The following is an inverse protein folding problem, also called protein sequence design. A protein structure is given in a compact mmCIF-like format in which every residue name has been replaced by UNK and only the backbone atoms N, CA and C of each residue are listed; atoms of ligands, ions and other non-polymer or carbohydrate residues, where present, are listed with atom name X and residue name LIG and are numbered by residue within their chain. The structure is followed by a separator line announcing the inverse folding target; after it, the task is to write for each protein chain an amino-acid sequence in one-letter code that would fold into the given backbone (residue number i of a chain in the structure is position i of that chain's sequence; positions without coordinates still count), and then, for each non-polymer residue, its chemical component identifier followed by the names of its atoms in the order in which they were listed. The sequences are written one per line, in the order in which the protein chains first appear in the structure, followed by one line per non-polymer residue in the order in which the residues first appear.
data_IF_306413231514
#
_entry.id   IF_306413231514
#
_cell.length_a   1.000
_cell.length_b   1.000
_cell.length_c   1.000
_cell.angle_alpha   90.00
_cell.angle_beta   90.00
_cell.angle_gamma   90.00
#
_symmetry.space_group_name_H-M   'P 1'
#
loop_
_entity.id
_entity.type
_entity.pdbx_description
1 polymer ?
#
# COMPACT_ATOMS: atom_id res chain seq x y z
N UNK A 1 -5.05 -6.51 -13.16
CA UNK A 1 -4.37 -6.53 -12.05
C UNK A 1 -4.62 -7.63 -10.07
N UNK A 2 -3.94 -8.28 -10.27
CA UNK A 2 -4.11 -9.68 -9.40
C UNK A 2 -4.32 -8.39 -7.50
N UNK A 3 -5.07 -9.15 -6.76
CA UNK A 3 -5.30 -8.72 -5.61
C UNK A 3 -3.67 -8.63 -4.79
N UNK A 4 -3.87 -7.59 -4.41
CA UNK A 4 -2.75 -7.27 -3.67
C UNK A 4 -1.82 -6.55 -4.16
N UNK A 5 -2.22 -5.96 -4.93
CA UNK A 5 -1.02 -5.09 -5.81
C UNK A 5 -1.17 -3.54 -5.35
N UNK A 6 0.28 -2.82 -5.62
CA UNK A 6 0.72 -1.66 -5.57
C UNK A 6 0.15 -0.89 -6.28
N UNK A 7 -0.78 0.10 -6.36
CA UNK A 7 -1.45 0.99 -7.06
C UNK A 7 -0.30 1.95 -7.99
N UNK A 8 -0.68 2.34 -9.07
CA UNK A 8 0.44 3.21 -9.86
C UNK A 8 0.35 4.64 -9.27
N UNK A 9 1.71 5.17 -9.49
CA UNK A 9 1.81 6.95 -8.66
C UNK A 9 1.47 7.60 -10.17
N UNK A 10 0.71 8.49 -9.44
CA UNK A 10 0.32 9.93 -10.34
C UNK A 10 1.72 11.17 -9.77
N UNK A 11 2.02 11.76 -10.02
CA UNK A 11 2.94 13.05 -9.53
C UNK A 11 2.48 13.97 -10.09
N UNK A 12 0.90 14.00 -10.80
CA UNK A 12 0.32 15.82 -11.30
C UNK A 12 0.56 15.64 -12.57
N UNK A 13 1.65 15.41 -13.27
CA UNK A 13 2.10 15.14 -14.35
C UNK A 13 2.28 13.46 -15.45
N UNK A 14 2.29 12.40 -14.64
CA UNK A 14 3.02 11.35 -15.28
C UNK A 14 3.28 10.07 -14.32
N UNK A 15 2.24 9.18 -14.85
CA UNK A 15 2.28 8.21 -14.08
C UNK A 15 3.23 7.31 -14.39
N UNK A 16 3.59 6.58 -13.32
CA UNK A 16 4.31 5.81 -12.93
C UNK A 16 3.93 4.31 -12.87
N UNK A 17 4.16 3.38 -13.20
CA UNK A 17 3.58 2.00 -13.07
C UNK A 17 4.01 1.52 -11.83
N UNK A 18 2.51 0.59 -11.07
CA UNK A 18 2.42 -0.15 -10.08
C UNK A 18 3.04 -1.15 -9.91
N UNK A 19 3.17 -1.90 -9.08
CA UNK A 19 3.96 -3.21 -9.04
C UNK A 19 3.13 -4.62 -8.26
N UNK A 20 2.80 -5.44 -9.16
CA UNK A 20 1.67 -6.83 -9.44
C UNK A 20 2.46 -7.38 -8.27
N UNK A 21 1.69 -8.22 -7.60
CA UNK A 21 2.33 -9.25 -6.31
C UNK A 21 2.91 -10.51 -6.88
N UNK A 22 4.03 -10.94 -6.15
CA UNK A 22 4.61 -12.06 -6.89
C UNK A 22 4.09 -13.18 -6.92
N UNK A 23 2.83 -13.22 -6.57
CA UNK A 23 1.83 -14.67 -6.81
C UNK A 23 0.31 -14.12 -6.59
N UNK A 24 -0.82 -14.69 -6.93
CA UNK A 24 -2.01 -14.63 -6.52
C UNK A 24 -2.04 -15.52 -6.00
N UNK A 25 -2.53 -14.71 -5.02
CA UNK A 25 -2.78 -15.47 -3.73
C UNK A 25 -3.92 -15.53 -2.90
N UNK A 26 -5.20 -14.88 -3.80
CA UNK A 26 -6.17 -13.99 -3.83
C UNK A 26 -7.44 -15.47 -3.40
N UNK A 27 -7.91 -15.55 -2.63
CA UNK A 27 -9.39 -16.43 -2.60
C UNK A 27 -10.28 -15.88 -3.35
N UNK A 28 -11.25 -17.22 -3.38
CA UNK A 28 -12.66 -16.47 -4.59
C UNK A 28 -13.47 -15.41 -3.58
N UNK A 29 -13.84 -14.59 -4.69
CA UNK A 29 -15.06 -13.45 -3.68
C UNK A 29 -16.41 -13.79 -2.91
N UNK A 30 -15.95 -13.69 -2.18
CA UNK A 30 -17.29 -13.81 -0.99
C UNK A 30 -16.40 -14.85 -0.36
N UNK A 31 -15.08 -15.21 0.08
CA UNK A 31 -15.03 -15.58 0.95
C UNK A 31 -13.79 -14.82 1.54
N UNK A 32 -13.65 -14.62 2.86
CA UNK A 32 -12.38 -13.88 3.95
C UNK A 32 -10.95 -13.80 3.70
N UNK A 33 -10.58 -13.10 3.55
CA UNK A 33 -8.92 -12.92 2.97
C UNK A 33 -8.46 -12.54 4.02
N UNK A 34 -6.59 -12.23 4.33
CA UNK A 34 -6.16 -12.24 5.80
C UNK A 34 -5.01 -11.74 4.47
N UNK A 35 -4.80 -9.97 5.19
CA UNK A 35 -3.71 -9.39 4.62
C UNK A 35 -2.72 -8.87 5.72
N UNK A 36 -1.42 -8.86 5.86
CA UNK A 36 -0.49 -8.35 6.91
C UNK A 36 0.43 -7.70 6.05
N UNK A 37 0.17 -6.39 6.18
CA UNK A 37 1.35 -5.58 5.72
C UNK A 37 2.52 -4.69 6.61
N UNK A 38 3.75 -5.20 6.58
CA UNK A 38 4.49 -4.55 6.93
C UNK A 38 5.45 -3.40 6.44
N UNK A 39 5.11 -2.01 6.79
CA UNK A 39 5.22 -1.07 6.07
C UNK A 39 5.46 0.11 6.31
N UNK A 40 7.22 0.70 5.95
CA UNK A 40 7.93 1.20 6.44
C UNK A 40 7.32 3.08 5.51
N UNK A 41 7.33 3.30 6.32
CA UNK A 41 6.95 5.62 6.14
C UNK A 41 7.99 6.17 5.41
N UNK A 42 8.22 6.82 4.48
CA UNK A 42 8.98 7.76 4.07
C UNK A 42 9.65 8.63 5.20
N UNK A 43 10.92 8.73 5.23
CA UNK A 43 11.54 9.58 5.90
C UNK A 43 11.89 10.66 5.37
N UNK A 44 11.97 12.28 6.05
CA UNK A 44 11.93 13.42 6.36
C UNK A 44 13.30 14.20 7.08
N UNK A 45 13.87 15.03 6.74
CA UNK A 45 15.07 15.99 7.69
C UNK A 45 14.32 16.99 8.52
N UNK A 46 14.79 17.71 9.31
CA UNK A 46 14.19 18.31 10.18
C UNK A 46 13.47 19.82 9.32
N UNK A 47 14.66 20.00 8.13
CA UNK A 47 13.77 21.04 7.08
C UNK A 47 12.21 20.78 6.29
N UNK A 48 11.87 19.32 6.08
CA UNK A 48 10.73 18.56 5.94
C UNK A 48 11.60 17.98 4.35
N UNK A 49 12.77 17.48 3.95
CA UNK A 49 12.86 17.13 2.80
C UNK A 49 13.06 15.92 3.06
N UNK A 50 12.50 15.13 2.00
CA UNK A 50 12.64 13.70 2.05
C UNK A 50 13.51 13.44 1.78
N UNK A 51 14.17 12.22 2.59
CA UNK A 51 15.61 11.62 2.59
C UNK A 51 15.49 10.17 2.17
N UNK A 52 14.18 9.36 2.29
CA UNK A 52 14.30 8.04 2.36
C UNK A 52 12.86 7.77 1.56
N UNK A 53 12.95 6.59 0.51
CA UNK A 53 11.76 6.16 0.03
C UNK A 53 10.32 5.59 1.00
N UNK A 54 9.33 5.17 1.11
CA UNK A 54 8.38 4.44 1.77
C UNK A 54 9.03 3.03 1.25
N UNK A 55 8.36 1.89 2.10
CA UNK A 55 8.60 0.84 1.64
C UNK A 55 7.97 -0.41 2.07
N UNK A 56 7.50 -1.28 1.41
CA UNK A 56 6.80 -2.31 1.90
C UNK A 56 7.46 -3.21 2.16
N UNK A 57 8.11 -3.68 3.19
CA UNK A 57 8.88 -4.24 3.41
C UNK A 57 8.40 -6.07 3.49
N UNK A 58 7.18 -6.62 3.58
CA UNK A 58 6.87 -7.75 3.43
C UNK A 58 5.55 -7.10 3.76
N UNK A 59 4.23 -8.29 2.34
CA UNK A 59 3.01 -7.90 2.78
C UNK A 59 2.83 -9.76 2.17
N UNK A 60 1.61 -10.04 3.07
CA UNK A 60 1.38 -11.27 3.04
C UNK A 60 -0.34 -11.21 2.59
N UNK A 61 -0.91 -12.07 1.74
CA UNK A 61 -1.96 -12.43 1.67
C UNK A 61 -2.33 -13.99 1.68
N UNK A 62 -3.05 -14.29 2.46
CA UNK A 62 -3.55 -15.17 3.05
C UNK A 62 -2.57 -16.29 3.73
N UNK A 63 -1.54 -15.35 3.89
CA UNK A 63 -0.35 -16.33 4.21
C UNK A 63 1.07 -17.02 3.56
N UNK A 64 0.81 -15.85 1.98
CA UNK A 64 1.15 -16.23 1.46
C UNK A 64 2.32 -14.65 1.15
N UNK A 65 3.46 -14.56 0.58
CA UNK A 65 4.36 -13.56 0.41
C UNK A 65 4.09 -13.29 -1.06
N UNK A 66 3.25 -11.54 -1.22
CA UNK A 66 2.97 -11.17 -2.11
C UNK A 66 4.23 -9.77 -3.10
N UNK A 67 4.50 -9.47 -1.84
CA UNK A 67 5.65 -8.43 -1.56
C UNK A 67 7.18 -8.58 -0.40
N UNK A 68 7.85 -7.70 -1.21
CA UNK A 68 9.01 -7.86 -0.53
C UNK A 68 10.14 -6.64 -0.71
N UNK A 69 10.14 -5.60 0.37
CA UNK A 69 10.99 -5.00 -0.13
C UNK A 69 10.82 -4.14 -1.09
N UNK A 70 9.53 -3.92 -1.48
CA UNK A 70 8.93 -2.88 -2.66
C UNK A 70 8.91 -1.74 -2.04
N UNK A 71 9.98 -0.91 -2.96
CA UNK A 71 10.00 0.91 -2.68
C UNK A 71 9.06 1.47 -3.48
N UNK A 72 8.44 2.54 -2.96
CA UNK A 72 7.39 3.41 -3.86
C UNK A 72 7.79 4.33 -3.49
N UNK A 73 7.85 5.49 -4.30
CA UNK A 73 8.61 6.82 -4.94
C UNK A 73 7.55 7.77 -4.62
N UNK A 74 6.45 7.97 -4.53
CA UNK A 74 5.69 8.93 -3.41
C UNK A 74 3.77 7.96 -3.94
N UNK A 75 2.99 9.13 -3.89
CA UNK A 75 1.70 8.70 -3.65
C UNK A 75 0.95 7.87 -4.55
N UNK A 76 0.32 6.51 -4.65
CA UNK A 76 -0.50 6.48 -5.35
C UNK A 76 -1.86 7.07 -6.50
N UNK A 77 -1.96 6.99 -7.34
CA UNK A 77 -3.02 7.90 -7.73
C UNK A 77 -4.68 8.08 -7.14
N UNK A 78 -5.57 8.97 -6.90
CA UNK A 78 -6.61 8.85 -6.08
C UNK A 78 -6.13 8.87 -4.92
N UNK A 79 -5.13 9.33 -3.78
CA UNK A 79 -4.65 9.32 -2.77
C UNK A 79 -5.26 10.48 -1.69
N UNK A 80 -5.94 10.54 -0.57
CA UNK A 80 -6.25 11.14 -0.09
C UNK A 80 -5.61 12.76 -0.07
N UNK A 81 -4.50 13.16 -0.08
CA UNK A 81 -3.48 14.15 -0.28
C UNK A 81 -2.46 13.57 -0.86
N UNK A 82 -2.20 14.19 -2.22
CA UNK A 82 -1.52 14.16 -3.60
C UNK A 82 -0.03 14.64 -2.70
N UNK A 83 0.60 14.20 -1.11
CA UNK A 83 1.85 14.62 -0.29
C UNK A 83 2.10 14.01 0.25
N UNK A 84 3.64 13.52 0.22
CA UNK A 84 3.97 12.10 1.06
C UNK A 84 4.11 13.07 2.77
N UNK A 85 4.11 12.65 3.52
CA UNK A 85 4.31 13.42 4.76
C UNK A 85 4.77 11.97 5.90
N UNK A 86 5.36 12.44 6.97
CA UNK A 86 6.06 11.04 8.25
C UNK A 86 5.10 10.76 8.63
N UNK A 87 3.74 11.33 8.79
CA UNK A 87 2.22 10.73 9.66
C UNK A 87 1.34 11.17 8.56
N UNK A 88 0.48 10.30 8.18
CA UNK A 88 -0.77 9.96 7.85
C UNK A 88 -1.65 9.40 8.04
N UNK A 89 -3.06 9.05 8.17
CA UNK A 89 -4.65 8.41 8.08
C UNK A 89 -4.27 6.95 7.56
N UNK A 90 -4.54 6.06 7.86
CA UNK A 90 -5.31 4.42 7.33
C UNK A 90 -6.13 4.58 6.54
N UNK A 91 -6.58 4.71 5.53
CA UNK A 91 -7.83 5.00 4.89
C UNK A 91 -8.07 3.32 3.82
N UNK A 92 -9.44 3.06 4.37
CA UNK A 92 -9.91 2.02 3.66
C UNK A 92 -10.60 2.08 2.14
N UNK A 93 -10.21 1.57 1.19
CA UNK A 93 -10.94 1.61 0.21
C UNK A 93 -12.47 1.30 -0.10
N UNK A 94 -13.54 1.39 -0.36
CA UNK A 94 -14.79 1.05 -0.74
C UNK A 94 -15.16 1.26 -2.07
N UNK A 95 -14.75 1.92 -3.08
CA UNK A 95 -15.74 2.42 -3.91
C UNK A 95 -15.27 1.60 -5.34
N UNK A 96 -14.64 0.41 -5.05
CA UNK A 96 -14.12 -0.33 -6.49
C UNK A 96 -15.16 -1.90 -5.99
N UNK A 97 -16.40 -1.71 -5.48
CA UNK A 97 -17.16 -2.81 -5.57
C UNK A 97 -17.62 -3.27 -4.12
N UNK A 98 -18.52 -3.68 -3.58
CA UNK A 98 -19.02 -4.81 -2.32
C UNK A 98 -17.41 -4.61 -1.99
N UNK A 99 -17.02 -4.22 -0.88
CA UNK A 99 -16.44 -5.30 0.37
C UNK A 99 -16.49 -4.64 1.92
N UNK A 100 -16.37 -5.71 2.58
CA UNK A 100 -16.44 -5.90 3.80
C UNK A 100 -14.95 -5.68 4.41
N UNK A 101 -14.75 -5.26 5.50
CA UNK A 101 -13.30 -5.02 6.57
C UNK A 101 -13.65 -5.94 8.02
N UNK A 102 -12.80 -6.42 8.51
CA UNK A 102 -12.84 -6.67 9.98
C UNK A 102 -11.77 -7.32 10.53
N UNK A 103 -11.55 -7.08 11.92
CA UNK A 103 -10.50 -7.19 12.72
C UNK A 103 -9.31 -6.72 12.60
N UNK A 104 -9.14 -5.37 12.08
CA UNK A 104 -8.51 -4.21 11.40
C UNK A 104 -7.50 -3.89 12.91
N UNK A 105 -5.87 -4.56 13.23
CA UNK A 105 -4.98 -4.23 13.98
C UNK A 105 -4.02 -3.45 13.32
N UNK A 106 -3.55 -2.12 13.99
CA UNK A 106 -2.48 -1.37 13.41
C UNK A 106 -1.42 -1.70 14.87
N UNK A 107 -0.47 -1.58 14.05
CA UNK A 107 0.75 -1.91 15.20
C UNK A 107 1.48 -0.93 14.59
N UNK A 108 2.43 -0.04 15.63
CA UNK A 108 3.39 0.99 15.65
C UNK A 108 4.86 0.12 15.67
N UNK A 109 5.55 0.17 15.18
CA UNK A 109 7.10 -0.45 15.70
C UNK A 109 8.02 0.80 15.58
#
# INVERSE_FOLDING_TARGET
WDCGGIYERYDGTKTYEGTSPLVNASREPGEWQHLEINFKAPRFNSAGEKTKNAVFKKVKLNGIVIHKNAKVTGPTASSLDNKEEPLGPLMLQGDHGPVAYRNIKLKER
#
